data_IF_792922339496
#
_entry.id   IF_792922339496
#
_cell.length_a   1.000
_cell.length_b   1.000
_cell.length_c   1.000
_cell.angle_alpha   90.00
_cell.angle_beta   90.00
_cell.angle_gamma   90.00
#
_symmetry.space_group_name_H-M   'P 1'
#
loop_
_entity.id
_entity.type
_entity.pdbx_description
1 polymer ?
#
# COMPACT_ATOMS: atom_id res chain seq x y z
N UNK A 1 -21.37 -12.50 13.28
CA UNK A 1 -20.77 -11.45 14.00
C UNK A 1 -19.58 -10.68 13.05
N UNK A 2 -19.96 -9.35 13.11
CA UNK A 2 -19.01 -8.65 11.97
C UNK A 2 -17.32 -8.23 12.98
N UNK A 3 -16.90 -9.13 12.78
CA UNK A 3 -15.45 -8.87 12.86
C UNK A 3 -14.31 -7.35 12.94
N UNK A 4 -14.84 -7.01 11.57
CA UNK A 4 -14.21 -6.21 10.97
C UNK A 4 -14.66 -4.48 11.66
N UNK A 5 -15.60 -4.16 11.69
CA UNK A 5 -16.28 -3.60 12.57
C UNK A 5 -15.55 -3.13 14.27
N UNK A 6 -15.54 -4.24 14.76
CA UNK A 6 -14.99 -4.27 16.16
C UNK A 6 -13.51 -3.64 16.38
N UNK A 7 -13.24 -3.77 15.48
CA UNK A 7 -11.13 -3.68 15.33
C UNK A 7 -11.35 -1.82 14.99
N UNK A 8 -12.15 -1.40 14.13
CA UNK A 8 -11.89 0.18 13.81
C UNK A 8 -12.47 0.85 15.43
N UNK A 9 -13.52 0.60 15.81
CA UNK A 9 -14.41 1.28 16.69
C UNK A 9 -14.55 0.21 18.25
N UNK A 10 -13.41 0.50 18.42
CA UNK A 10 -13.52 -0.65 20.01
C UNK A 10 -14.39 0.27 21.24
N UNK A 11 -14.52 1.13 21.16
CA UNK A 11 -15.67 1.79 21.90
C UNK A 11 -17.24 1.20 21.70
N UNK A 12 -17.75 0.70 20.71
CA UNK A 12 -18.56 0.04 20.05
C UNK A 12 -19.00 -0.70 21.87
N UNK A 13 -18.13 -1.15 22.48
CA UNK A 13 -18.49 -2.19 23.98
C UNK A 13 -18.16 -1.50 24.86
N UNK A 14 -17.90 0.06 25.38
CA UNK A 14 -18.24 0.91 26.18
C UNK A 14 -19.82 1.18 25.80
N UNK A 15 -20.52 0.51 26.68
CA UNK A 15 -22.22 0.75 27.46
C UNK A 15 -22.45 2.29 27.26
N UNK A 16 -24.23 2.05 27.28
CA UNK A 16 -24.40 3.44 27.61
C UNK A 16 -24.31 4.76 28.44
N UNK A 17 -23.09 4.24 29.57
CA UNK A 17 -22.37 5.20 30.17
C UNK A 17 -21.92 6.52 29.92
N UNK A 18 -22.79 7.76 29.73
CA UNK A 18 -22.25 9.02 28.83
C UNK A 18 -21.41 9.79 29.87
N UNK A 19 -20.94 8.99 30.71
CA UNK A 19 -19.88 9.57 31.65
C UNK A 19 -18.30 9.52 31.34
N UNK A 20 -17.78 8.54 30.60
CA UNK A 20 -16.49 8.11 30.00
C UNK A 20 -16.72 9.59 28.50
N UNK A 21 -15.23 10.02 28.48
CA UNK A 21 -14.84 10.83 27.38
C UNK A 21 -14.53 10.13 26.32
N UNK A 22 -15.25 10.09 25.08
CA UNK A 22 -15.38 9.79 24.23
C UNK A 22 -13.81 9.62 23.64
N UNK A 23 -12.75 8.78 23.63
CA UNK A 23 -11.94 8.62 23.21
C UNK A 23 -11.94 8.88 21.61
N UNK A 24 -10.48 9.92 21.48
CA UNK A 24 -9.74 9.93 19.84
C UNK A 24 -9.46 9.11 19.14
N UNK A 25 -9.28 8.26 17.56
CA UNK A 25 -8.88 7.18 16.74
C UNK A 25 -7.66 7.38 17.64
N UNK A 26 -6.59 7.71 17.53
CA UNK A 26 -5.48 7.97 17.84
C UNK A 26 -4.98 7.63 19.43
N UNK A 27 -5.91 8.39 20.55
CA UNK A 27 -5.99 7.98 21.69
C UNK A 27 -6.03 6.06 22.08
N UNK A 28 -6.95 5.87 21.47
CA UNK A 28 -8.19 4.35 21.45
C UNK A 28 -6.58 3.47 20.95
N UNK A 29 -6.01 4.33 19.52
CA UNK A 29 -4.53 3.04 19.34
C UNK A 29 -3.63 3.15 20.43
N UNK A 30 -3.51 4.56 20.89
CA UNK A 30 -2.19 4.02 22.05
C UNK A 30 -2.43 3.46 22.98
N UNK A 31 -3.69 3.60 23.50
CA UNK A 31 -3.60 2.34 24.14
C UNK A 31 -3.41 0.49 23.73
N UNK A 32 -4.08 0.41 22.70
CA UNK A 32 -3.87 -0.53 21.91
C UNK A 32 -2.53 -1.15 22.01
N UNK A 33 -1.59 0.04 21.62
CA UNK A 33 -0.04 -0.32 21.67
C UNK A 33 0.79 -0.69 23.36
N UNK A 34 0.05 0.21 24.06
CA UNK A 34 0.16 -0.05 25.92
C UNK A 34 0.07 -1.76 25.97
N UNK A 35 -1.30 -2.02 25.67
CA UNK A 35 -1.52 -3.66 25.80
C UNK A 35 -0.56 -3.69 24.64
N UNK A 36 -0.28 -3.93 23.42
CA UNK A 36 0.58 -4.59 23.04
C UNK A 36 2.01 -4.90 23.07
N UNK A 37 2.53 -3.76 24.17
CA UNK A 37 3.79 -3.47 24.83
C UNK A 37 3.75 -4.27 25.65
N UNK A 38 2.78 -4.62 26.66
CA UNK A 38 2.52 -5.50 27.34
C UNK A 38 2.28 -7.20 27.33
N UNK A 39 1.66 -7.20 26.70
CA UNK A 39 1.68 -8.68 25.67
C UNK A 39 2.27 -9.16 24.29
N UNK A 40 3.63 -8.86 24.17
CA UNK A 40 4.26 -9.14 23.30
C UNK A 40 3.88 -9.89 22.50
N UNK A 41 3.72 -11.68 23.19
CA UNK A 41 3.54 -13.00 22.20
C UNK A 41 1.75 -12.62 21.91
N UNK A 42 1.10 -11.89 22.40
CA UNK A 42 -0.06 -12.10 21.47
C UNK A 42 -0.13 -10.88 20.40
N UNK A 43 0.27 -10.05 20.30
CA UNK A 43 0.64 -9.00 19.55
C UNK A 43 1.70 -8.78 18.24
N UNK A 44 2.32 -9.78 17.92
CA UNK A 44 3.43 -8.99 17.15
C UNK A 44 3.33 -8.04 16.50
N UNK A 45 4.67 -7.03 16.06
CA UNK A 45 4.82 -6.06 15.26
C UNK A 45 3.76 -5.85 14.28
N UNK A 46 3.55 -6.93 13.00
CA UNK A 46 3.11 -7.01 11.73
C UNK A 46 1.24 -6.64 12.01
N UNK A 47 1.10 -7.50 13.03
CA UNK A 47 -0.45 -7.41 13.65
C UNK A 47 -0.39 -5.55 14.32
N UNK A 48 0.14 -5.51 15.01
CA UNK A 48 0.35 -3.81 15.83
C UNK A 48 -0.43 -3.08 14.43
N UNK A 49 0.58 -3.10 13.63
CA UNK A 49 0.93 -2.02 12.39
C UNK A 49 -0.48 -2.24 11.70
N UNK A 50 -1.14 -3.79 11.43
CA UNK A 50 -2.34 -3.86 10.72
C UNK A 50 -3.81 -3.34 11.29
N UNK A 51 -3.57 -3.67 12.59
CA UNK A 51 -4.47 -3.08 13.23
C UNK A 51 -4.94 -1.39 13.59
N UNK A 52 -3.45 -0.73 13.76
CA UNK A 52 -3.14 0.85 13.19
C UNK A 52 -3.83 1.37 12.11
N UNK A 53 -3.78 0.45 11.14
CA UNK A 53 -3.86 1.76 9.74
C UNK A 53 -5.58 0.80 9.62
N UNK A 54 -6.36 0.36 10.44
CA UNK A 54 -7.67 0.26 10.37
C UNK A 54 -8.26 0.84 11.25
N UNK A 55 -7.60 1.12 12.31
CA UNK A 55 -8.46 2.16 13.27
C UNK A 55 -8.11 3.62 13.01
N UNK A 56 -7.06 3.66 12.24
CA UNK A 56 -7.01 5.33 11.99
C UNK A 56 -7.14 5.69 10.40
N UNK A 57 -7.95 4.82 9.97
CA UNK A 57 -8.12 5.09 8.34
C UNK A 57 -8.58 6.12 7.89
N UNK A 58 -9.36 7.18 8.48
CA UNK A 58 -9.40 8.41 8.16
C UNK A 58 -8.62 9.52 7.97
N UNK A 59 -7.53 9.82 9.48
CA UNK A 59 -7.01 10.80 9.25
C UNK A 59 -5.55 10.30 8.58
N UNK A 60 -5.40 8.71 8.44
CA UNK A 60 -4.57 8.03 7.49
C UNK A 60 -4.81 8.84 5.98
N UNK A 61 -5.96 8.72 5.62
CA UNK A 61 -6.49 9.38 4.54
C UNK A 61 -6.14 11.16 4.10
N UNK A 62 -5.95 11.92 5.10
CA UNK A 62 -5.99 13.27 5.35
C UNK A 62 -4.12 13.38 5.28
N UNK A 63 -3.59 12.76 5.95
CA UNK A 63 -2.14 12.91 6.15
C UNK A 63 -1.26 11.56 5.65
N UNK A 64 -1.01 11.40 4.07
CA UNK A 64 -0.61 10.87 3.31
C UNK A 64 0.73 10.17 4.22
N UNK A 65 1.80 11.30 4.30
CA UNK A 65 3.25 11.14 4.83
C UNK A 65 3.35 10.59 6.28
N UNK A 66 2.30 10.58 7.15
CA UNK A 66 2.10 9.56 8.33
C UNK A 66 1.71 7.97 8.09
N UNK A 67 1.11 8.11 6.47
CA UNK A 67 0.50 6.90 6.39
C UNK A 67 1.73 5.68 5.56
N UNK A 68 2.87 6.78 4.92
CA UNK A 68 3.91 6.05 4.97
C UNK A 68 4.83 5.53 5.61
N UNK A 69 5.13 6.37 6.69
CA UNK A 69 6.29 6.14 8.14
C UNK A 69 5.17 4.90 8.19
N UNK A 70 3.86 4.83 8.29
CA UNK A 70 3.47 3.73 9.18
C UNK A 70 3.79 2.75 8.16
N UNK A 71 3.53 3.06 7.51
CA UNK A 71 3.92 1.70 5.70
C UNK A 71 5.38 0.78 6.33
N UNK A 72 6.11 1.36 6.76
CA UNK A 72 7.86 1.52 6.47
C UNK A 72 8.45 0.96 8.29
N UNK A 73 7.22 0.99 9.27
CA UNK A 73 7.29 0.39 10.54
C UNK A 73 7.71 -0.90 10.70
N UNK A 74 8.65 -1.43 11.59
CA UNK A 74 9.07 -2.93 11.48
C UNK A 74 9.29 -3.03 13.32
N UNK A 75 9.02 -2.20 14.18
CA UNK A 75 8.82 -2.52 15.49
C UNK A 75 7.42 -1.89 15.90
N UNK A 76 7.03 -2.27 17.35
CA UNK A 76 5.80 -1.42 17.89
C UNK A 76 6.12 -0.08 18.50
N UNK A 77 7.27 0.11 18.66
CA UNK A 77 7.72 1.22 18.78
C UNK A 77 7.92 2.33 17.81
N UNK A 78 8.30 2.11 16.41
CA UNK A 78 8.20 3.03 15.46
C UNK A 78 6.65 3.47 15.05
N UNK A 79 5.78 2.17 15.32
CA UNK A 79 4.29 2.30 14.82
C UNK A 79 3.80 3.09 16.22
N UNK A 80 4.38 3.46 17.46
CA UNK A 80 4.04 3.91 18.47
C UNK A 80 4.12 5.60 17.97
N UNK A 81 5.49 5.80 17.53
CA UNK A 81 6.09 7.22 16.95
C UNK A 81 5.05 7.68 16.31
N UNK A 82 5.10 6.81 15.23
CA UNK A 82 3.93 7.52 13.95
C UNK A 82 2.48 8.09 14.87
N UNK A 83 2.29 7.02 15.30
CA UNK A 83 0.74 7.71 15.89
C UNK A 83 0.52 8.56 16.73
N UNK A 84 1.47 9.31 17.28
CA UNK A 84 1.59 10.16 17.85
C UNK A 84 2.39 11.16 17.51
N UNK A 85 3.04 11.30 16.14
CA UNK A 85 2.99 12.21 14.89
C UNK A 85 1.70 12.64 14.37
N UNK A 86 0.79 11.38 14.28
CA UNK A 86 -0.81 11.62 13.36
C UNK A 86 -1.53 12.25 14.62
N UNK A 87 -1.15 12.03 15.76
CA UNK A 87 -2.13 12.80 17.14
C UNK A 87 -1.56 14.39 17.06
N UNK A 88 -0.72 14.65 16.90
CA UNK A 88 -0.17 15.89 17.27
C UNK A 88 -0.72 16.97 15.76
N UNK A 89 -0.54 16.12 14.37
CA UNK A 89 -0.93 16.82 13.03
C UNK A 89 -2.85 16.84 13.37
N UNK A 90 -3.66 15.85 13.81
CA UNK A 90 -4.48 15.90 14.21
C UNK A 90 -5.34 16.82 14.97
N UNK A 91 -4.52 17.24 16.21
CA UNK A 91 -4.68 18.34 17.19
C UNK A 91 -4.95 19.52 16.16
N UNK A 92 -3.54 19.72 15.62
CA UNK A 92 -3.69 21.13 14.68
C UNK A 92 -4.61 21.36 13.99
N UNK A 93 -4.91 19.94 13.16
CA UNK A 93 -5.63 20.61 12.02
C UNK A 93 -7.44 20.82 12.76
N UNK A 94 -7.73 19.87 13.87
CA UNK A 94 -8.71 20.50 14.49
C UNK A 94 -9.38 21.20 14.65
N UNK A 95 -7.98 22.50 15.42
CA UNK A 95 -8.05 23.52 15.74
C UNK A 95 -8.65 24.83 14.76
N UNK A 96 -7.74 24.50 13.47
CA UNK A 96 -7.99 25.15 12.47
C UNK A 96 -9.17 25.04 11.81
N UNK A 97 -9.94 23.36 11.78
CA UNK A 97 -10.96 23.07 11.20
C UNK A 97 -11.98 23.89 12.01
N UNK A 98 -12.00 23.62 13.47
CA UNK A 98 -13.40 24.59 13.98
C UNK A 98 -13.48 25.80 13.76
N UNK A 99 -12.14 26.50 13.65
CA UNK A 99 -12.63 28.28 12.71
C UNK A 99 -13.43 28.11 11.56
N UNK A 100 -12.81 27.21 10.83
CA UNK A 100 -13.60 27.21 9.31
C UNK A 100 -14.60 26.45 9.49
N UNK A 101 -15.44 25.80 10.35
CA UNK A 101 -16.21 25.19 10.38
C UNK A 101 -16.63 23.93 9.19
N UNK A 102 -15.52 23.23 8.72
CA UNK A 102 -15.34 22.14 8.26
C UNK A 102 -15.50 20.64 8.95
N UNK A 103 -16.53 20.37 9.20
CA UNK A 103 -16.39 18.68 9.52
C UNK A 103 -15.33 17.60 9.38
N UNK A 104 -14.79 17.30 10.46
CA UNK A 104 -13.66 15.95 10.40
C UNK A 104 -14.08 14.60 10.11
N UNK A 105 -13.21 14.39 8.97
CA UNK A 105 -13.97 13.13 8.17
C UNK A 105 -14.02 11.92 9.84
N UNK A 106 -15.35 10.97 10.31
CA UNK A 106 -15.38 10.10 11.39
C UNK A 106 -15.37 8.78 10.58
N UNK A 107 -15.29 8.97 9.44
CA UNK A 107 -15.04 7.64 8.89
C UNK A 107 -14.72 6.18 9.28
N UNK A 108 -14.69 5.30 9.38
CA UNK A 108 -13.87 4.19 9.75
C UNK A 108 -13.84 3.18 8.53
N UNK A 109 -12.40 2.22 8.28
CA UNK A 109 -12.01 1.40 7.26
C UNK A 109 -13.30 0.54 6.28
N UNK A 110 -14.13 0.18 7.44
CA UNK A 110 -15.29 -0.73 6.87
C UNK A 110 -16.47 -0.01 5.88
N UNK A 111 -16.40 1.53 5.99
CA UNK A 111 -17.28 2.43 5.65
C UNK A 111 -16.70 2.61 3.92
N UNK A 112 -15.62 2.24 3.57
CA UNK A 112 -14.88 2.03 2.41
C UNK A 112 -15.68 1.15 1.58
N UNK A 113 -16.25 -0.25 2.00
CA UNK A 113 -17.43 -0.82 0.79
C UNK A 113 -18.43 -0.51 1.13
N UNK A 114 -19.28 0.40 1.75
CA UNK A 114 -20.69 0.75 1.92
C UNK A 114 -20.71 2.13 1.03
N UNK A 115 -19.87 2.85 1.18
CA UNK A 115 -19.29 3.86 -0.28
C UNK A 115 -17.99 4.47 -0.47
N UNK A 116 -18.02 2.65 -1.65
CA UNK A 116 -16.17 3.94 -2.22
C UNK A 116 -16.33 4.87 -2.31
N UNK A 117 -15.47 5.50 -1.45
CA UNK A 117 -14.54 6.59 -1.61
C UNK A 117 -13.62 6.40 -3.11
N UNK A 118 -14.34 7.48 -3.87
CA UNK A 118 -13.81 7.43 -5.47
C UNK A 118 -12.71 5.69 -6.05
N UNK A 119 -13.40 4.78 -6.75
CA UNK A 119 -12.57 4.28 -6.75
C UNK A 119 -11.29 4.11 -7.40
N UNK A 120 -10.39 3.10 -7.10
CA UNK A 120 -8.90 3.48 -7.65
C UNK A 120 -9.30 3.65 -8.99
N UNK A 121 -9.89 3.25 -10.34
CA UNK A 121 -10.28 3.63 -11.49
C UNK A 121 -10.65 5.22 -11.74
N UNK A 122 -11.31 5.69 -10.36
CA UNK A 122 -11.89 7.31 -10.19
C UNK A 122 -11.00 7.93 -9.92
N UNK A 123 -9.94 7.47 -8.98
CA UNK A 123 -8.52 8.39 -8.81
C UNK A 123 -8.14 8.47 -10.39
N UNK A 124 -7.42 7.03 -10.80
CA UNK A 124 -7.05 7.18 -11.84
C UNK A 124 -7.93 8.14 -13.16
N UNK A 125 -9.20 7.95 -13.10
CA UNK A 125 -9.70 8.80 -14.37
C UNK A 125 -9.49 10.18 -13.53
N UNK A 126 -9.48 10.94 -13.06
CA UNK A 126 -9.38 12.20 -12.45
C UNK A 126 -7.88 12.59 -13.23
N UNK A 127 -6.72 12.00 -12.87
CA UNK A 127 -5.72 12.17 -12.77
C UNK A 127 -4.94 12.20 -14.92
N UNK A 128 -6.03 10.81 -14.73
CA UNK A 128 -5.90 11.16 -16.70
C UNK A 128 -6.39 11.92 -17.66
N UNK A 129 -7.74 12.83 -16.61
CA UNK A 129 -8.43 13.73 -17.25
C UNK A 129 -8.35 15.12 -17.09
N UNK A 130 -6.93 15.36 -16.47
CA UNK A 130 -6.59 16.68 -15.54
C UNK A 130 -4.84 16.64 -16.26
N UNK A 131 -4.28 15.64 -17.35
CA UNK A 131 -2.95 15.51 -17.70
C UNK A 131 -3.17 16.46 -19.37
N UNK A 132 -2.44 17.09 -19.25
CA UNK A 132 -2.11 18.02 -20.57
C UNK A 132 -1.84 17.30 -21.71
N UNK A 133 -2.37 17.66 -23.12
CA UNK A 133 -2.09 16.85 -24.01
C UNK A 133 -0.71 16.47 -24.51
N UNK A 134 0.03 16.21 -24.68
CA UNK A 134 1.18 15.58 -25.04
C UNK A 134 1.95 14.45 -24.12
N UNK A 135 1.66 13.77 -23.25
CA UNK A 135 3.09 13.12 -22.63
C UNK A 135 2.29 11.27 -23.05
N UNK A 136 3.41 10.87 -23.68
CA UNK A 136 3.13 9.46 -23.55
C UNK A 136 3.35 8.50 -22.90
N UNK A 137 2.57 7.53 -22.69
CA UNK A 137 2.53 6.43 -21.76
C UNK A 137 3.22 6.01 -21.68
N UNK A 138 3.91 6.27 -20.59
CA UNK A 138 5.12 4.92 -19.67
C UNK A 138 4.07 3.79 -18.99
N UNK A 139 4.50 2.68 -19.26
CA UNK A 139 4.03 1.34 -19.04
C UNK A 139 4.22 1.54 -17.51
N UNK A 140 2.93 1.21 -16.59
CA UNK A 140 3.19 1.48 -15.22
C UNK A 140 2.98 -0.55 -15.09
N UNK A 141 3.82 -0.40 -13.94
CA UNK A 141 4.51 -1.41 -13.78
C UNK A 141 3.13 -2.83 -12.89
N UNK A 142 2.37 -1.98 -12.60
CA UNK A 142 1.03 -2.47 -12.22
C UNK A 142 -0.30 -2.92 -13.08
N UNK A 143 -0.07 -2.19 -14.36
CA UNK A 143 -1.43 -1.73 -15.13
C UNK A 143 -1.09 -3.73 -16.27
N UNK A 144 0.23 -3.85 -16.50
CA UNK A 144 0.42 -5.53 -16.81
C UNK A 144 -0.29 -6.63 -16.56
N UNK A 145 -0.09 -6.64 -14.80
CA UNK A 145 -0.65 -7.25 -14.24
C UNK A 145 -1.98 -7.36 -14.16
N UNK A 146 -2.37 -6.54 -14.00
CA UNK A 146 -3.95 -6.64 -13.29
C UNK A 146 -4.52 -6.97 -14.80
N UNK A 147 -4.44 -6.55 -15.88
CA UNK A 147 -4.66 -7.17 -17.19
C UNK A 147 -4.68 -8.67 -17.61
N UNK A 148 -3.13 -8.99 -17.29
CA UNK A 148 -3.29 -10.42 -17.17
C UNK A 148 -4.07 -11.02 -16.57
N UNK A 149 -4.62 -10.70 -15.44
CA UNK A 149 -5.12 -11.09 -14.66
C UNK A 149 -6.93 -11.66 -14.78
N UNK A 150 -7.00 -10.42 -15.97
CA UNK A 150 -7.94 -10.44 -16.56
C UNK A 150 -8.54 -11.56 -17.70
N UNK A 151 -7.58 -11.79 -18.51
CA UNK A 151 -7.10 -12.68 -19.16
C UNK A 151 -7.66 -14.03 -19.35
N UNK A 152 -8.58 -14.84 -19.56
CA UNK A 152 -9.15 -16.12 -19.56
C UNK A 152 -7.92 -16.83 -19.81
N UNK A 153 -7.89 -18.44 -19.08
CA UNK A 153 -6.41 -19.31 -19.33
C UNK A 153 -5.91 -19.52 -20.71
N UNK A 154 -7.17 -19.60 -21.44
CA UNK A 154 -6.46 -19.88 -22.63
C UNK A 154 -5.54 -18.54 -23.35
N UNK A 155 -6.40 -17.58 -23.05
CA UNK A 155 -5.33 -16.37 -23.11
C UNK A 155 -4.02 -15.88 -23.26
N UNK A 156 -3.72 -16.40 -21.68
CA UNK A 156 -2.89 -16.46 -20.98
C UNK A 156 -1.37 -17.42 -21.63
N UNK A 157 -2.59 -18.56 -21.94
CA UNK A 157 -1.16 -19.85 -22.60
C UNK A 157 -0.59 -19.18 -23.87
N UNK A 158 -1.65 -18.31 -25.09
CA UNK A 158 -1.44 -18.09 -25.74
C UNK A 158 -0.31 -16.91 -25.89
N UNK A 159 -0.12 -15.76 -25.16
CA UNK A 159 0.36 -14.34 -24.62
C UNK A 159 1.90 -15.18 -24.46
N UNK A 160 1.85 -16.29 -23.73
CA UNK A 160 3.07 -17.40 -23.03
C UNK A 160 3.79 -17.48 -24.65
N UNK A 161 3.07 -18.03 -25.13
CA UNK A 161 3.65 -18.81 -26.28
C UNK A 161 3.75 -17.51 -27.14
N UNK A 162 4.01 -16.71 -27.11
CA UNK A 162 4.11 -15.53 -27.88
C UNK A 162 5.44 -15.17 -27.25
N UNK A 163 5.56 -14.81 -26.17
CA UNK A 163 6.64 -13.86 -25.58
C UNK A 163 7.78 -15.32 -25.52
N UNK A 164 7.26 -16.74 -25.72
CA UNK A 164 8.66 -17.60 -26.05
C UNK A 164 8.65 -17.84 -27.43
N UNK A 165 8.23 -17.34 -28.45
CA UNK A 165 8.33 -17.31 -29.85
C UNK A 165 9.47 -16.44 -30.42
N UNK A 166 8.92 -15.27 -29.68
CA UNK A 166 9.48 -13.10 -29.58
C UNK A 166 11.20 -14.05 -29.57
N UNK A 167 11.05 -14.28 -28.03
CA UNK A 167 12.34 -14.24 -27.42
C UNK A 167 13.58 -15.77 -28.28
N UNK A 168 12.97 -16.96 -28.28
CA UNK A 168 13.52 -17.57 -29.59
C UNK A 168 13.86 -17.01 -30.97
N UNK A 169 13.27 -16.33 -31.59
CA UNK A 169 13.63 -15.30 -32.94
C UNK A 169 14.67 -14.51 -32.51
N UNK A 170 15.14 -13.99 -31.46
CA UNK A 170 15.86 -12.95 -31.42
C UNK A 170 17.58 -13.56 -31.24
N UNK A 171 17.45 -15.20 -31.76
CA UNK A 171 18.53 -15.68 -31.52
C UNK A 171 19.59 -16.16 -32.78
N UNK A 172 20.15 -15.97 -33.51
CA UNK A 172 20.86 -16.27 -34.43
C UNK A 172 20.53 -16.42 -36.02
N UNK A 173 21.36 -16.68 -37.16
CA UNK A 173 22.81 -16.64 -37.38
C UNK A 173 23.19 -15.58 -38.09
N UNK A 174 24.67 -15.17 -37.74
CA UNK A 174 25.39 -14.72 -39.32
C UNK A 174 27.13 -15.28 -39.02
N UNK A 175 27.49 -15.76 -39.67
CA UNK A 175 28.74 -16.68 -39.75
C UNK A 175 29.27 -15.86 -41.21
N UNK A 176 31.01 -16.12 -40.62
CA UNK A 176 32.13 -16.18 -42.11
C UNK A 176 33.20 -15.38 -41.41
N UNK A 177 34.58 -16.51 -41.05
CA UNK A 177 35.71 -17.24 -42.07
C UNK A 177 36.43 -16.05 -41.89
N UNK A 178 37.79 -16.89 -41.62
CA UNK A 178 38.70 -17.03 -42.47
C UNK A 178 40.04 -17.76 -41.42
N UNK A 179 40.67 -18.48 -42.59
CA UNK A 179 41.82 -19.55 -42.24
C UNK A 179 43.08 -19.13 -43.34
N UNK A 180 43.86 -20.13 -42.57
CA UNK A 180 45.82 -20.00 -42.67
C UNK A 180 46.23 -18.72 -41.52
N UNK A 181 47.75 -19.44 -41.08
CA UNK A 181 48.64 -20.12 -41.72
C UNK A 181 49.21 -20.32 -40.36
N UNK A 182 50.61 -22.17 -40.98
CA UNK A 182 51.09 -22.19 -39.70
C UNK A 182 52.60 -21.61 -39.95
N UNK A 183 53.63 -21.40 -38.61
CA UNK A 183 54.49 -22.76 -38.81
C UNK A 183 55.07 -23.24 -37.56
N UNK A 184 55.39 -24.36 -37.81
CA UNK A 184 56.93 -25.11 -36.94
C UNK A 184 58.10 -24.40 -36.38
N UNK A 185 58.77 -24.56 -35.22
CA UNK A 185 58.95 -25.86 -34.41
C UNK A 185 59.37 -25.66 -33.46
N UNK A 186 60.39 -26.53 -33.08
CA UNK A 186 60.84 -27.82 -32.35
C UNK A 186 60.78 -28.17 -31.18
N UNK A 187 61.03 -29.97 -30.55
CA UNK A 187 61.41 -30.17 -29.21
C UNK A 187 62.65 -29.94 -28.99
N UNK A 188 62.52 -30.13 -27.91
CA UNK A 188 64.45 -30.05 -26.96
C UNK A 188 64.06 -30.10 -25.71
N UNK A 189 64.44 -30.80 -24.66
CA UNK A 189 65.06 -32.03 -24.18
C UNK A 189 64.79 -32.65 -23.18
#
# INVERSE_FOLDING_TARGET
>A
MSSECILEVPTLFAGPEKEQPTLSQCEMVEEYIKFAKLYPHTAPPRCVKSHAFRMLYAPLQRFIEVREKLGGSHSVEDVSAAVKALDELVKNDLQHAEADGESWPSRGYYWRHQKPLLSTSDLIRKKIIEKPEGMEELPTLGGKKREYRRLSRSQRKALRKKEKDESAGAEAPSTSLDKKVAPDTPACT
#
